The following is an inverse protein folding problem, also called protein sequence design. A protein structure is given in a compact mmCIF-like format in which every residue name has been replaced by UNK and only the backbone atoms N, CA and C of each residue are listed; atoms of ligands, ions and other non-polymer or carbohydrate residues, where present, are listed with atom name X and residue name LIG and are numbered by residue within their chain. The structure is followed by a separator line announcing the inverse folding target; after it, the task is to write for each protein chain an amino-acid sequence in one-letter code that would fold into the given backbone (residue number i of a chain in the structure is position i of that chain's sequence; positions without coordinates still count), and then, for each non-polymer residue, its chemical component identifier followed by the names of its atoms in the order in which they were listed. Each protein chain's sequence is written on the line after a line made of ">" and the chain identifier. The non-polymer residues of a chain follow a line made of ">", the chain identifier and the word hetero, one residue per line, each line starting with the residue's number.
data_IF_848955992693
#
_entry.id   IF_848955992693
#
_cell.length_a   1.000
_cell.length_b   1.000
_cell.length_c   1.000
_cell.angle_alpha   90.00
_cell.angle_beta   90.00
_cell.angle_gamma   90.00
#
_symmetry.space_group_name_H-M   'P 1'
#
loop_
_entity.id
_entity.type
_entity.pdbx_description
1 polymer ?
#
# COMPACT_ATOMS: atom_id res chain seq x y z
N UNK A 1 -7.24 25.58 5.99
CA UNK A 1 -6.31 24.71 6.07
C UNK A 1 -6.48 23.65 5.50
N UNK A 2 -4.89 23.26 4.37
CA UNK A 2 -4.96 22.75 3.16
C UNK A 2 -5.42 21.06 3.56
N UNK A 3 -5.44 20.58 4.87
CA UNK A 3 -5.83 18.72 4.84
C UNK A 3 -6.69 18.73 5.87
N UNK A 4 -7.26 17.66 5.67
CA UNK A 4 -7.64 16.85 7.02
C UNK A 4 -7.69 15.35 6.94
N UNK A 5 -7.33 14.64 7.77
CA UNK A 5 -7.01 13.09 7.80
C UNK A 5 -7.91 13.04 7.66
N UNK A 6 -7.87 11.72 6.50
CA UNK A 6 -8.93 10.74 6.04
C UNK A 6 -9.08 9.44 7.06
N UNK A 7 -9.23 9.24 8.27
CA UNK A 7 -9.70 8.28 9.19
C UNK A 7 -10.20 6.63 8.20
N UNK A 8 -10.18 5.54 8.27
CA UNK A 8 -10.36 5.12 7.78
C UNK A 8 -12.03 4.40 8.03
N UNK A 9 -12.89 5.15 9.80
CA UNK A 9 -14.07 4.83 10.25
C UNK A 9 -14.46 6.18 8.92
N UNK A 10 -14.39 7.13 8.50
CA UNK A 10 -14.56 7.57 7.70
C UNK A 10 -15.08 7.27 5.93
N UNK A 11 -14.31 6.16 6.03
CA UNK A 11 -14.25 5.49 4.62
C UNK A 11 -15.70 4.68 4.46
N UNK A 12 -15.37 3.78 2.92
CA UNK A 12 -17.06 3.55 2.57
C UNK A 12 -16.75 1.87 2.09
N UNK A 13 -17.69 0.82 2.15
CA UNK A 13 -18.04 -0.25 1.94
C UNK A 13 -16.77 -1.33 3.06
N UNK A 14 -16.37 -2.15 2.42
CA UNK A 14 -15.58 -3.15 3.37
C UNK A 14 -13.86 -2.73 3.82
N UNK A 15 -13.60 -3.09 4.09
CA UNK A 15 -12.17 -2.82 4.55
C UNK A 15 -11.26 -3.96 3.85
N UNK A 16 -10.53 -3.36 3.48
CA UNK A 16 -9.03 -3.80 2.38
C UNK A 16 -8.30 -3.62 2.72
N UNK A 17 -7.78 -5.30 3.43
CA UNK A 17 -6.69 -5.80 3.72
C UNK A 17 -5.63 -6.09 2.94
N UNK A 18 -4.63 -5.68 3.01
CA UNK A 18 -3.59 -6.27 1.50
C UNK A 18 -2.22 -5.97 2.29
N UNK A 19 -1.55 -6.68 1.97
CA UNK A 19 0.39 -7.24 2.54
C UNK A 19 1.12 -7.48 1.24
N UNK A 20 2.16 -6.90 0.87
CA UNK A 20 2.79 -7.30 -0.03
C UNK A 20 4.20 -7.24 0.66
N UNK A 21 5.03 -8.00 0.43
CA UNK A 21 6.28 -8.48 1.11
C UNK A 21 7.46 -9.21 -0.19
N UNK A 22 8.91 -8.76 0.27
CA UNK A 22 9.88 -9.18 -0.46
C UNK A 22 11.53 -9.86 0.09
N UNK A 23 11.61 -10.74 -0.10
CA UNK A 23 12.67 -11.14 0.31
C UNK A 23 14.15 -11.18 -0.31
N UNK A 24 14.86 -10.83 0.71
CA UNK A 24 16.36 -10.56 0.18
C UNK A 24 17.13 -10.79 1.09
N UNK A 25 18.97 -10.82 0.34
CA UNK A 25 19.89 -10.80 1.08
C UNK A 25 20.54 -9.73 0.81
N UNK A 26 21.64 -9.41 1.47
CA UNK A 26 23.06 -7.91 1.09
C UNK A 26 24.08 -8.67 0.73
N UNK A 27 24.66 -8.74 -0.32
CA UNK A 27 25.57 -9.48 -0.99
C UNK A 27 26.94 -9.00 0.33
N UNK A 28 27.73 -9.60 0.37
CA UNK A 28 28.97 -9.35 1.32
C UNK A 28 28.68 -8.93 2.97
N UNK A 29 27.53 -8.52 3.41
CA UNK A 29 26.96 -8.79 4.64
C UNK A 29 27.94 -9.05 5.89
N UNK A 30 28.68 -8.84 6.42
CA UNK A 30 29.73 -9.27 7.79
C UNK A 30 28.85 -8.74 9.04
N UNK A 31 29.26 -9.41 10.07
CA UNK A 31 28.63 -9.29 11.43
C UNK A 31 27.37 -9.50 11.63
N UNK A 32 26.56 -8.93 12.66
CA UNK A 32 25.49 -9.47 13.33
C UNK A 32 24.78 -8.17 12.01
N UNK A 33 23.35 -9.18 11.29
CA UNK A 33 22.61 -8.50 10.84
C UNK A 33 21.52 -7.68 10.91
N UNK A 34 21.60 -7.63 12.43
CA UNK A 34 20.47 -7.04 13.24
C UNK A 34 20.77 -5.20 13.20
N UNK A 35 22.06 -5.25 13.53
CA UNK A 35 22.80 -3.84 13.10
C UNK A 35 22.47 -3.33 11.81
N UNK A 36 22.32 -3.86 10.48
CA UNK A 36 21.85 -3.38 9.56
C UNK A 36 20.52 -2.88 9.19
N UNK A 37 19.72 -3.13 10.28
CA UNK A 37 18.57 -2.70 9.80
C UNK A 37 17.99 -1.03 9.71
N UNK A 38 18.90 -0.34 10.65
CA UNK A 38 18.85 0.91 10.67
C UNK A 38 18.90 1.79 9.61
N UNK A 39 19.97 1.35 8.86
CA UNK A 39 20.77 1.49 8.06
C UNK A 39 19.64 1.06 6.21
N UNK A 40 19.41 0.60 6.69
CA UNK A 40 17.90 -0.17 5.20
C UNK A 40 16.92 0.79 5.33
N UNK A 41 16.65 0.86 6.59
CA UNK A 41 15.29 1.73 6.93
C UNK A 41 15.41 3.10 6.52
N UNK A 42 16.52 3.37 6.87
CA UNK A 42 16.93 5.15 6.74
C UNK A 42 17.19 5.75 5.07
N UNK A 43 18.05 4.76 5.18
CA UNK A 43 17.84 4.80 3.07
C UNK A 43 16.87 4.42 2.42
N UNK A 44 16.04 3.51 2.77
CA UNK A 44 14.88 3.11 2.06
C UNK A 44 13.51 4.86 2.16
N UNK A 45 13.83 5.09 3.49
CA UNK A 45 12.87 6.40 4.03
C UNK A 45 13.54 7.56 3.23
N UNK A 46 14.83 7.49 3.10
CA UNK A 46 15.09 8.80 2.27
C UNK A 46 15.29 9.11 1.17
N UNK A 47 15.10 8.33 0.49
CA UNK A 47 15.03 7.86 -1.16
C UNK A 47 13.28 6.91 -1.26
N UNK A 48 12.74 7.08 -0.46
CA UNK A 48 11.33 6.54 -0.58
C UNK A 48 10.66 6.97 -2.33
N UNK A 49 10.76 8.52 -2.66
CA UNK A 49 10.40 8.66 -4.00
C UNK A 49 11.04 8.18 -5.01
N UNK A 50 12.63 8.16 -5.07
CA UNK A 50 13.80 7.74 -6.02
C UNK A 50 13.07 5.94 -6.13
N UNK A 51 12.44 5.53 -5.57
CA UNK A 51 11.99 3.60 -5.86
C UNK A 51 10.77 3.85 -5.57
N UNK A 52 9.90 4.59 -5.49
CA UNK A 52 8.66 4.54 -5.54
C UNK A 52 8.68 4.70 -7.69
N UNK A 53 9.35 5.93 -7.88
CA UNK A 53 8.90 6.30 -9.11
C UNK A 53 9.85 5.23 -10.21
N UNK A 54 11.11 5.08 -9.73
CA UNK A 54 11.65 3.78 -10.67
C UNK A 54 12.90 4.45 -11.19
N UNK A 55 12.91 5.81 -10.42
CA UNK A 55 14.27 6.78 -11.02
C UNK A 55 15.82 6.48 -10.74
N UNK A 56 15.56 5.39 -12.02
CA UNK A 56 17.52 4.79 -11.78
C UNK A 56 17.70 3.69 -12.50
N UNK A 57 18.92 2.90 -13.03
CA UNK A 57 18.83 1.77 -13.73
C UNK A 57 18.61 0.66 -13.24
N UNK A 58 17.94 -0.34 -14.19
CA UNK A 58 17.48 -1.52 -14.23
C UNK A 58 15.83 -1.61 -12.92
N UNK A 59 15.32 -0.26 -12.14
CA UNK A 59 14.15 0.43 -11.98
C UNK A 59 12.89 0.09 -12.82
N UNK A 60 11.83 -0.30 -13.17
CA UNK A 60 10.79 -0.13 -13.76
C UNK A 60 9.90 1.35 -12.75
N UNK A 61 9.65 1.88 -13.94
CA UNK A 61 8.71 3.41 -13.58
C UNK A 61 6.87 2.80 -13.02
N UNK A 62 6.81 3.67 -12.30
CA UNK A 62 5.47 3.10 -11.37
C UNK A 62 4.29 3.53 -12.42
N UNK A 63 2.96 3.83 -12.60
CA UNK A 63 2.01 4.11 -12.99
C UNK A 63 1.61 5.67 -12.78
N UNK A 64 2.33 5.51 -11.15
CA UNK A 64 1.84 6.62 -10.26
C UNK A 64 3.69 7.06 -9.87
N UNK A 65 4.32 8.93 -9.70
CA UNK A 65 4.61 9.28 -8.80
C UNK A 65 4.69 9.55 -7.58
N UNK A 66 5.62 10.25 -6.70
CA UNK A 66 5.10 10.39 -5.46
C UNK A 66 6.58 11.36 -5.26
N UNK A 67 6.33 12.44 -4.95
CA UNK A 67 7.20 13.99 -4.20
C UNK A 67 7.34 14.32 -2.91
N UNK A 68 8.38 15.16 -2.81
CA UNK A 68 7.64 15.63 -1.26
C UNK A 68 7.05 17.35 -1.69
N UNK A 69 6.15 17.09 -0.98
CA UNK A 69 5.35 18.34 -1.37
C UNK A 69 5.54 19.50 -0.47
N UNK A 70 5.28 20.88 -0.95
CA UNK A 70 5.61 22.31 -0.41
C UNK A 70 4.39 22.59 1.07
N UNK A 71 3.57 21.61 0.94
CA UNK A 71 1.95 21.88 1.84
C UNK A 71 2.34 21.02 2.65
N UNK A 72 2.33 21.53 3.70
CA UNK A 72 2.17 20.53 5.54
C UNK A 72 1.07 20.39 5.95
N UNK A 73 1.06 19.02 6.55
CA UNK A 73 -0.29 18.84 7.88
C UNK A 73 0.51 18.92 9.27
N UNK A 74 -0.20 19.12 9.99
CA UNK A 74 0.66 19.52 11.73
C UNK A 74 1.90 19.81 11.45
N UNK A 75 2.32 20.93 10.83
CA UNK A 75 4.11 21.37 10.15
C UNK A 75 5.06 20.56 10.05
N UNK A 76 4.49 19.47 9.42
CA UNK A 76 5.18 18.33 8.68
C UNK A 76 5.29 18.30 7.43
N UNK A 77 6.05 18.01 6.60
CA UNK A 77 5.92 17.60 4.76
C UNK A 77 5.13 16.74 4.71
N UNK A 78 4.54 16.86 3.35
CA UNK A 78 3.38 15.76 3.40
C UNK A 78 4.05 15.00 1.63
N UNK A 79 3.89 13.67 1.25
CA UNK A 79 4.05 13.38 0.19
C UNK A 79 2.71 13.43 -0.91
N UNK A 80 3.11 13.73 -1.78
CA UNK A 80 1.86 13.72 -3.25
C UNK A 80 2.48 12.79 -3.86
N UNK A 81 1.26 11.79 -4.24
CA UNK A 81 1.27 11.01 -5.24
C UNK A 81 0.60 11.56 -6.34
N UNK A 82 0.97 11.39 -7.46
CA UNK A 82 0.42 11.70 -8.39
C UNK A 82 -0.09 10.76 -9.75
N UNK A 83 -1.47 10.13 -9.96
CA UNK A 83 -1.41 9.07 -10.78
C UNK A 83 -1.41 9.49 -12.10
N UNK A 84 -0.72 9.14 -13.32
CA UNK A 84 -1.04 9.24 -14.44
C UNK A 84 -1.78 8.23 -14.90
N UNK A 85 -2.80 8.99 -16.29
CA UNK A 85 -4.20 7.10 -16.71
C UNK A 85 -3.67 7.54 -18.45
N UNK A 86 -2.71 6.42 -18.57
CA UNK A 86 -2.50 5.85 -20.22
C UNK A 86 -3.76 5.22 -20.49
N UNK A 87 -4.34 5.38 -21.75
CA UNK A 87 -5.44 4.68 -21.95
C UNK A 87 -4.75 4.37 -23.54
N UNK A 88 -4.04 3.38 -23.28
CA UNK A 88 -3.52 2.72 -24.37
C UNK A 88 -3.94 2.70 -26.05
N UNK A 89 -4.86 2.06 -25.70
CA UNK A 89 -6.29 1.12 -26.11
C UNK A 89 -6.92 2.68 -27.45
N UNK A 90 -6.87 3.79 -27.01
CA UNK A 90 -7.39 5.19 -27.49
C UNK A 90 -6.51 5.83 -27.63
N UNK A 91 -4.83 5.83 -27.47
CA UNK A 91 -4.41 6.68 -27.46
C UNK A 91 -4.27 7.86 -26.52
N UNK A 92 -4.95 7.60 -25.51
CA UNK A 92 -5.03 8.95 -24.68
C UNK A 92 -3.79 9.25 -23.53
N UNK A 93 -3.10 10.36 -23.07
CA UNK A 93 -2.88 10.21 -21.73
C UNK A 93 -3.36 11.44 -21.51
N UNK A 94 -3.59 11.19 -20.19
CA UNK A 94 -4.41 12.08 -19.33
C UNK A 94 -3.27 12.42 -17.82
N UNK A 95 -2.27 13.38 -18.16
CA UNK A 95 -1.11 13.62 -16.95
C UNK A 95 -2.11 14.28 -15.80
N UNK A 96 -1.68 14.02 -14.50
CA UNK A 96 -2.31 14.48 -13.47
C UNK A 96 -3.68 14.34 -13.55
N UNK A 97 -4.43 12.74 -13.88
CA UNK A 97 -5.38 12.57 -13.98
C UNK A 97 -5.99 12.28 -12.08
N UNK A 98 -5.29 12.12 -11.30
CA UNK A 98 -5.02 12.07 -9.99
C UNK A 98 -4.10 12.35 -9.07
N UNK A 99 -4.53 12.94 -7.55
CA UNK A 99 -3.14 13.39 -6.81
C UNK A 99 -3.72 12.74 -5.41
N UNK A 100 -2.85 12.32 -4.65
CA UNK A 100 -3.02 11.88 -3.32
C UNK A 100 -1.62 12.25 -2.64
N UNK A 101 -2.12 12.85 -1.36
CA UNK A 101 -1.71 13.28 -0.10
C UNK A 101 -1.55 12.16 0.86
N UNK A 102 -0.44 12.31 1.17
CA UNK A 102 -0.31 11.50 2.80
C UNK A 102 0.76 12.43 3.61
N UNK A 103 0.73 12.16 4.92
CA UNK A 103 1.66 12.45 6.14
C UNK A 103 2.20 11.35 7.02
N UNK A 104 3.30 11.39 7.02
CA UNK A 104 4.48 10.37 7.82
C UNK A 104 4.00 10.56 8.95
N UNK A 105 3.27 9.59 9.82
CA UNK A 105 2.50 9.41 11.09
C UNK A 105 3.35 8.78 12.15
N UNK A 106 4.20 8.30 11.20
CA UNK A 106 5.08 7.07 12.35
C UNK A 106 6.47 7.13 11.94
N UNK A 107 7.35 6.69 12.67
CA UNK A 107 8.69 6.32 12.30
C UNK A 107 9.18 5.46 13.15
N UNK A 108 10.32 4.47 12.92
CA UNK A 108 11.13 3.87 13.99
C UNK A 108 12.37 3.19 13.21
N UNK A 109 13.65 3.76 13.23
CA UNK A 109 14.66 3.49 12.77
C UNK A 109 14.70 2.18 12.22
N UNK A 110 14.69 1.53 13.57
CA UNK A 110 14.99 0.07 13.57
C UNK A 110 13.82 -0.94 12.86
N UNK A 111 12.82 -0.33 12.33
CA UNK A 111 11.81 -0.81 11.86
C UNK A 111 11.02 -0.19 10.43
N UNK A 112 10.60 1.02 10.53
CA UNK A 112 10.36 1.43 9.58
C UNK A 112 9.24 2.70 9.23
N UNK A 113 8.26 2.93 8.42
CA UNK A 113 7.30 4.28 8.67
C UNK A 113 6.34 3.54 8.14
N UNK A 114 4.97 4.68 8.70
CA UNK A 114 3.67 5.02 8.29
C UNK A 114 3.05 5.85 7.79
N UNK A 115 2.43 5.90 7.08
CA UNK A 115 1.76 7.04 6.32
C UNK A 115 0.13 6.77 6.09
N UNK A 116 -0.49 8.32 6.66
CA UNK A 116 -1.78 8.23 7.03
C UNK A 116 -2.47 9.00 5.60
N UNK A 117 -3.52 8.65 4.74
CA UNK A 117 -3.65 9.43 3.43
C UNK A 117 -4.39 10.54 4.33
N UNK A 118 -4.51 11.81 3.71
CA UNK A 118 -4.71 12.88 3.74
C UNK A 118 -6.21 13.11 2.65
N UNK A 119 -7.40 14.06 2.97
CA UNK A 119 -7.97 14.80 2.36
C UNK A 119 -7.69 15.99 1.98
N UNK A 120 -7.74 16.80 0.86
CA UNK A 120 -7.62 18.12 0.31
C UNK A 120 -8.55 19.09 0.63
N UNK A 121 -8.09 20.30 0.74
CA UNK A 121 -9.24 21.22 1.18
C UNK A 121 -9.18 21.96 0.21
N UNK A 122 -8.27 22.15 -0.80
CA UNK A 122 -8.17 22.95 -2.36
C UNK A 122 -8.17 22.46 -3.17
N UNK A 123 -7.43 22.88 -4.12
CA UNK A 123 -8.14 22.50 -5.99
C UNK A 123 -6.40 22.42 -6.42
N UNK A 124 -6.34 21.93 -7.04
CA UNK A 124 -5.10 21.39 -8.14
C UNK A 124 -4.86 20.79 -9.65
N UNK A 125 -4.19 20.77 -10.36
CA UNK A 125 -4.38 20.25 -11.81
C UNK A 125 -5.93 21.04 -13.16
N UNK A 126 -6.35 19.52 -13.08
CA UNK A 126 -7.45 20.65 -14.17
C UNK A 126 -8.87 20.73 -13.01
N UNK A 127 -8.71 20.57 -12.21
CA UNK A 127 -9.49 21.29 -11.28
C UNK A 127 -9.79 22.66 -11.17
N UNK A 128 -8.53 23.37 -11.13
CA UNK A 128 -8.21 24.71 -11.16
C UNK A 128 -9.35 25.74 -12.19
N UNK A 129 -8.99 25.57 -13.85
CA UNK A 129 -9.97 25.73 -14.82
C UNK A 129 -10.94 25.62 -14.58
N UNK A 130 -11.64 23.94 -14.12
CA UNK A 130 -12.80 23.41 -14.20
C UNK A 130 -13.96 24.10 -13.08
N UNK A 131 -12.86 24.37 -11.99
CA UNK A 131 -14.07 25.09 -11.14
C UNK A 131 -14.48 26.78 -11.05
N UNK A 132 -14.33 26.81 -12.46
CA UNK A 132 -14.56 28.34 -12.64
C UNK A 132 -15.89 28.26 -13.93
N UNK A 133 -16.40 26.63 -14.14
CA UNK A 133 -17.36 26.79 -15.11
C UNK A 133 -18.61 26.23 -14.28
N UNK A 134 -20.01 26.45 -14.76
CA UNK A 134 -21.30 26.02 -14.04
C UNK A 134 -20.93 24.15 -13.78
N UNK A 135 -22.48 23.56 -13.34
CA UNK A 135 -22.02 22.51 -11.98
C UNK A 135 -21.96 21.19 -12.33
N UNK A 136 -22.66 21.02 -13.71
CA UNK A 136 -23.51 19.35 -13.17
C UNK A 136 -22.96 18.67 -13.87
N UNK A 137 -21.85 18.44 -14.27
CA UNK A 137 -20.83 17.39 -14.78
C UNK A 137 -19.07 17.65 -14.04
N UNK A 138 -19.23 18.86 -13.62
CA UNK A 138 -17.71 19.35 -13.81
C UNK A 138 -17.38 19.36 -11.64
N UNK A 139 -18.65 19.34 -11.50
CA UNK A 139 -18.28 19.60 -9.79
C UNK A 139 -18.21 17.52 -9.32
N UNK A 140 -18.48 16.89 -10.53
CA UNK A 140 -18.21 15.71 -9.93
C UNK A 140 -16.30 15.08 -9.75
N UNK A 141 -15.47 15.99 -11.00
CA UNK A 141 -14.17 15.83 -11.87
C UNK A 141 -13.53 16.46 -9.89
N UNK A 142 -13.78 17.91 -10.10
CA UNK A 142 -13.18 18.33 -8.95
C UNK A 142 -13.52 18.29 -7.46
N UNK A 143 -14.57 17.50 -7.18
CA UNK A 143 -14.84 16.43 -5.85
C UNK A 143 -13.67 15.39 -6.38
N UNK A 144 -13.90 14.61 -7.27
CA UNK A 144 -12.84 13.37 -7.58
C UNK A 144 -11.59 13.39 -6.96
N UNK A 145 -11.19 14.79 -7.96
CA UNK A 145 -9.33 14.50 -7.49
C UNK A 145 -9.20 15.59 -6.40
N UNK A 146 -10.43 15.80 -5.14
CA UNK A 146 -10.00 16.72 -3.72
C UNK A 146 -9.54 15.42 -3.02
N UNK A 147 -10.03 13.90 -2.98
CA UNK A 147 -10.01 13.27 -1.83
C UNK A 147 -9.47 11.90 -2.31
N UNK A 148 -8.81 11.14 -1.93
CA UNK A 148 -8.03 10.10 -2.27
C UNK A 148 -8.68 8.95 -2.32
N UNK A 149 -8.25 7.88 -3.23
CA UNK A 149 -8.73 6.64 -3.97
C UNK A 149 -9.32 6.05 -1.93
N UNK A 150 -8.40 6.01 -1.45
CA UNK A 150 -8.71 4.84 -0.09
C UNK A 150 -8.67 5.91 1.13
N UNK A 151 -9.22 5.72 2.65
CA UNK A 151 -9.05 6.16 4.01
C UNK A 151 -8.77 4.77 4.39
N UNK A 152 -7.38 4.95 5.50
CA UNK A 152 -6.66 4.56 6.10
C UNK A 152 -5.24 5.22 6.24
N UNK A 153 -4.43 3.93 6.67
CA UNK A 153 -3.28 4.37 6.71
C UNK A 153 -2.28 2.96 6.16
N UNK A 154 -1.43 2.97 5.38
CA UNK A 154 -0.09 2.22 5.06
C UNK A 154 1.34 2.35 6.02
N UNK A 155 1.81 1.06 5.91
CA UNK A 155 3.41 1.10 6.55
C UNK A 155 3.87 0.00 5.78
N UNK A 156 5.16 0.68 6.12
CA UNK A 156 6.46 -0.15 5.42
C UNK A 156 7.12 -0.78 6.51
N UNK A 157 7.20 -1.98 6.22
CA UNK A 157 8.45 -2.28 7.84
C UNK A 157 9.52 -3.15 7.37
N UNK A 158 10.59 -3.36 8.05
CA UNK A 158 11.86 -4.31 7.67
C UNK A 158 11.99 -5.05 9.22
N UNK A 159 13.03 -6.30 8.58
CA UNK A 159 13.02 -7.13 9.64
C UNK A 159 13.96 -7.96 9.12
N UNK A 160 14.51 -9.07 9.53
CA UNK A 160 15.23 -10.35 9.45
C UNK A 160 14.05 -11.63 9.79
N UNK A 161 14.39 -12.28 8.32
CA UNK A 161 13.52 -13.56 8.18
C UNK A 161 13.95 -14.57 9.27
N UNK A 162 13.06 -15.22 10.11
CA UNK A 162 12.92 -15.92 11.06
C UNK A 162 12.19 -17.30 10.89
N UNK A 163 12.46 -17.97 11.70
CA UNK A 163 11.79 -19.49 11.97
C UNK A 163 10.12 -19.07 12.16
N UNK A 164 9.27 -19.72 11.76
CA UNK A 164 8.34 -19.35 11.57
C UNK A 164 7.46 -18.16 10.95
N UNK A 165 8.23 -17.43 10.25
CA UNK A 165 8.23 -16.49 9.28
C UNK A 165 7.28 -17.31 7.98
N UNK A 166 6.54 -16.72 6.88
CA UNK A 166 6.53 -16.91 5.74
C UNK A 166 7.81 -16.97 4.95
N UNK A 167 8.16 -17.88 4.24
CA UNK A 167 9.27 -17.64 3.39
C UNK A 167 10.58 -18.28 3.88
N UNK A 168 10.10 -18.44 5.15
CA UNK A 168 10.86 -19.28 5.66
C UNK A 168 11.40 -20.98 5.66
N UNK A 169 12.65 -21.52 5.34
CA UNK A 169 12.77 -22.71 5.25
C UNK A 169 13.99 -23.50 5.65
N UNK A 170 14.10 -24.18 6.92
CA UNK A 170 15.35 -24.72 7.26
C UNK A 170 16.54 -25.15 6.65
N UNK A 171 15.83 -25.76 5.37
CA UNK A 171 16.92 -26.42 4.69
C UNK A 171 17.28 -25.74 2.95
N UNK A 172 16.19 -24.90 2.85
CA UNK A 172 15.99 -24.26 1.26
C UNK A 172 16.03 -22.51 1.00
N UNK A 173 16.27 -21.68 1.90
CA UNK A 173 16.59 -20.69 1.03
C UNK A 173 17.15 -20.26 0.06
N UNK A 174 16.53 -20.19 -1.11
CA UNK A 174 17.24 -20.08 -2.35
C UNK A 174 17.93 -18.85 -2.77
N UNK A 175 18.51 -17.92 -2.37
CA UNK A 175 18.77 -16.57 -2.79
C UNK A 175 19.83 -16.96 -4.09
N UNK A 176 19.54 -15.42 -4.61
CA UNK A 176 20.28 -15.73 -5.98
C UNK A 176 19.93 -14.00 -6.78
N UNK A 177 19.74 -13.93 -7.92
CA UNK A 177 19.73 -12.72 -8.63
C UNK A 177 18.27 -12.98 -9.64
N UNK A 178 17.88 -12.06 -10.20
CA UNK A 178 16.91 -12.19 -11.11
C UNK A 178 17.61 -10.71 -12.29
N UNK A 179 18.15 -11.83 -13.46
CA UNK A 179 18.51 -11.09 -14.77
C UNK A 179 17.62 -11.45 -16.01
N UNK A 180 17.19 -10.25 -16.97
CA UNK A 180 15.78 -10.84 -17.64
C UNK A 180 15.25 -11.62 -17.61
N UNK A 181 14.53 -11.64 -16.36
CA UNK A 181 13.54 -13.10 -15.97
C UNK A 181 13.93 -14.89 -15.75
N UNK A 182 15.27 -14.92 -15.68
CA UNK A 182 15.89 -15.58 -15.55
C UNK A 182 16.38 -15.41 -13.62
N UNK A 183 15.99 -16.30 -12.64
CA UNK A 183 16.78 -16.77 -11.78
C UNK A 183 18.33 -17.53 -12.01
N UNK A 184 19.00 -17.17 -11.00
CA UNK A 184 20.36 -17.52 -11.08
C UNK A 184 20.83 -18.03 -9.13
N UNK A 185 20.61 -18.96 -9.03
CA UNK A 185 20.94 -19.60 -7.53
C UNK A 185 22.33 -18.86 -7.38
N UNK A 186 22.73 -18.17 -6.04
CA UNK A 186 23.94 -18.27 -5.22
C UNK A 186 24.17 -19.45 -4.44
N UNK A 187 25.24 -20.17 -4.98
CA UNK A 187 26.19 -20.82 -4.49
C UNK A 187 27.26 -21.18 -3.00
N UNK A 188 27.07 -20.02 -2.43
CA UNK A 188 27.45 -19.90 -1.47
C UNK A 188 27.08 -19.84 -0.16
N UNK A 189 28.11 -19.88 0.96
CA UNK A 189 27.23 -20.00 2.52
C UNK A 189 25.42 -19.37 2.85
N UNK A 190 24.99 -19.75 3.86
CA UNK A 190 24.08 -19.25 4.40
C UNK A 190 24.01 -18.05 4.54
N UNK A 191 23.26 -16.66 3.85
CA UNK A 191 23.05 -15.70 4.50
C UNK A 191 21.66 -15.00 4.93
N UNK A 192 22.03 -14.21 6.04
CA UNK A 192 20.83 -13.54 6.56
C UNK A 192 19.46 -12.72 5.39
N UNK A 193 18.59 -13.41 5.64
CA UNK A 193 17.68 -12.94 4.95
C UNK A 193 16.61 -12.03 5.53
N UNK A 194 16.41 -10.62 5.06
CA UNK A 194 16.13 -9.77 5.36
C UNK A 194 14.28 -9.65 4.52
N UNK A 195 13.12 -9.11 5.13
CA UNK A 195 11.98 -8.58 4.29
C UNK A 195 11.92 -7.25 4.37
N UNK A 196 11.57 -6.56 3.53
CA UNK A 196 11.12 -5.72 3.14
C UNK A 196 9.39 -5.65 2.98
N UNK A 197 8.26 -5.11 3.72
CA UNK A 197 7.03 -5.42 3.58
C UNK A 197 5.96 -4.35 3.59
N UNK A 198 5.02 -4.38 2.68
CA UNK A 198 4.44 -3.20 2.56
C UNK A 198 3.08 -3.60 3.03
N UNK A 199 1.99 -2.86 3.77
CA UNK A 199 0.85 -3.49 4.73
C UNK A 199 -0.04 -2.14 4.45
N UNK A 200 -1.26 -2.12 4.56
CA UNK A 200 -2.11 -1.33 4.49
C UNK A 200 -3.56 -1.77 5.19
N UNK A 201 -4.42 -1.28 6.14
CA UNK A 201 -6.03 -1.67 6.20
C UNK A 201 -6.69 -0.23 5.65
N UNK A 202 -7.66 -0.54 4.70
CA UNK A 202 -7.92 0.90 4.61
C UNK A 202 -9.45 0.37 3.93
N UNK A 203 -10.44 1.52 3.56
CA UNK A 203 -11.59 1.55 2.84
C UNK A 203 -11.55 2.30 2.00
N UNK A 204 -12.77 2.32 0.79
CA UNK A 204 -12.70 2.98 0.02
C UNK A 204 -13.39 4.70 0.52
N UNK A 205 -12.83 5.75 -0.31
CA UNK A 205 -13.37 7.08 0.32
C UNK A 205 -14.68 7.31 -0.27
N UNK A 206 -15.57 7.53 0.67
CA UNK A 206 -16.69 7.82 0.09
C UNK A 206 -17.40 8.10 -1.09
N UNK A 207 -16.22 9.26 -1.47
CA UNK A 207 -16.63 9.82 -3.01
C UNK A 207 -16.49 8.53 -3.95
N UNK A 208 -15.53 7.79 -3.90
CA UNK A 208 -14.92 6.96 -4.95
C UNK A 208 -16.29 6.05 -5.39
N UNK A 209 -16.96 5.58 -4.17
CA UNK A 209 -17.84 4.81 -4.39
C UNK A 209 -19.08 5.04 -5.07
N UNK A 210 -19.56 5.99 -4.72
CA UNK A 210 -20.60 7.73 -5.26
C UNK A 210 -20.27 7.45 -7.19
N UNK A 211 -18.60 7.52 -7.61
CA UNK A 211 -18.21 7.96 -8.47
C UNK A 211 -18.72 6.53 -9.11
N UNK A 212 -18.27 5.38 -8.42
CA UNK A 212 -17.81 4.03 -9.21
C UNK A 212 -19.64 3.56 -8.96
N UNK A 213 -20.88 4.04 -8.50
CA UNK A 213 -21.86 4.00 -8.75
C UNK A 213 -22.34 5.07 -10.42
N UNK A 214 -21.85 5.67 -10.76
CA UNK A 214 -22.39 6.90 -11.78
C UNK A 214 -21.59 6.34 -12.98
N UNK A 215 -20.43 5.17 -13.00
CA UNK A 215 -20.00 5.01 -14.08
C UNK A 215 -18.91 4.07 -13.81
N UNK A 216 -19.71 2.67 -13.79
CA UNK A 216 -18.61 1.37 -13.67
C UNK A 216 -17.17 1.25 -14.63
N UNK A 217 -16.99 1.74 -15.41
CA UNK A 217 -16.13 1.91 -17.06
C UNK A 217 -15.09 3.07 -17.06
N UNK A 218 -15.45 3.82 -16.35
CA UNK A 218 -14.53 5.15 -16.32
C UNK A 218 -13.19 4.95 -15.54
N UNK A 219 -14.05 4.36 -14.46
CA UNK A 219 -12.77 3.91 -13.15
C UNK A 219 -11.60 2.86 -13.50
N UNK A 220 -10.67 3.65 -14.20
CA UNK A 220 -8.97 2.51 -13.55
C UNK A 220 -9.61 1.41 -13.03
N UNK A 221 -9.06 0.27 -13.58
CA UNK A 221 -8.98 -0.83 -12.33
C UNK A 221 -7.71 -0.31 -11.12
N UNK A 222 -8.39 0.36 -9.90
CA UNK A 222 -7.41 1.04 -9.43
C UNK A 222 -6.76 0.51 -8.35
N UNK A 223 -7.82 -0.77 -7.83
CA UNK A 223 -7.12 -2.31 -7.66
C UNK A 223 -5.82 -2.66 -8.17
N UNK A 224 -5.99 -3.25 -9.45
CA UNK A 224 -4.75 -3.70 -10.02
C UNK A 224 -3.67 -2.57 -10.51
N UNK A 225 -3.88 -1.14 -10.20
CA UNK A 225 -2.82 -0.05 -9.91
C UNK A 225 -2.25 -0.73 -9.03
N UNK A 226 -3.00 -0.41 -7.80
CA UNK A 226 -2.38 -0.46 -6.22
C UNK A 226 -1.60 -1.74 -6.11
N UNK A 227 -1.55 -2.89 -6.49
CA UNK A 227 -1.16 -4.17 -6.86
C UNK A 227 -0.04 -3.69 -7.70
N UNK A 228 0.01 -3.11 -8.86
CA UNK A 228 1.40 -2.90 -9.55
C UNK A 228 2.49 -1.88 -8.59
N UNK A 229 1.64 -0.75 -8.62
CA UNK A 229 2.42 0.47 -7.12
C UNK A 229 3.52 -0.32 -6.39
N UNK A 230 2.80 -0.78 -5.33
CA UNK A 230 3.44 -1.34 -4.36
C UNK A 230 4.67 -2.65 -4.36
N UNK A 231 3.99 -3.34 -5.93
CA UNK A 231 4.98 -4.38 -6.06
C UNK A 231 6.35 -4.10 -6.57
N UNK A 232 6.06 -2.51 -7.79
CA UNK A 232 6.83 -2.18 -8.14
C UNK A 232 7.73 -1.90 -7.06
N UNK A 233 7.34 -0.84 -6.31
CA UNK A 233 8.55 -0.08 -4.99
C UNK A 233 8.75 -0.85 -4.61
N UNK A 234 8.92 -2.34 -4.24
CA UNK A 234 9.54 -3.54 -3.26
C UNK A 234 10.39 -3.92 -4.03
N UNK A 235 10.63 -4.47 -5.33
CA UNK A 235 10.97 -4.74 -6.13
C UNK A 235 12.40 -3.36 -6.44
N UNK A 236 12.19 -2.29 -7.07
CA UNK A 236 12.67 -1.25 -7.08
C UNK A 236 13.78 -1.24 -6.21
N UNK A 237 13.25 -1.22 -4.82
CA UNK A 237 14.63 -1.00 -3.82
C UNK A 237 15.87 -2.39 -3.67
N UNK A 238 14.72 -3.33 -3.88
CA UNK A 238 16.31 -4.68 -3.67
C UNK A 238 16.71 -4.56 -5.03
N UNK A 239 16.53 -4.22 -6.32
CA UNK A 239 16.80 -4.32 -8.15
C UNK A 239 17.96 -2.83 -7.64
N UNK A 240 17.40 -1.83 -6.99
CA UNK A 240 18.05 -0.79 -7.21
C UNK A 240 19.84 -1.15 -5.67
N UNK A 241 19.48 -1.41 -4.95
CA UNK A 241 20.80 -2.14 -4.11
C UNK A 241 21.38 -2.95 -4.41
N UNK A 242 20.99 -3.59 -5.59
CA UNK A 242 21.75 -5.05 -6.06
C UNK A 242 21.41 -6.83 -5.07
N UNK A 243 20.94 -6.32 -4.14
CA UNK A 243 20.49 -7.27 -3.62
C UNK A 243 20.11 -8.94 -3.79
N UNK A 244 20.26 -9.53 -3.46
CA UNK A 244 19.92 -11.17 -3.51
C UNK A 244 18.45 -11.29 -3.40
N UNK A 245 17.52 -11.70 -4.38
CA UNK A 245 16.57 -12.41 -3.70
C UNK A 245 16.02 -13.73 -3.75
N UNK A 246 15.34 -13.95 -2.26
CA UNK A 246 14.81 -15.09 -2.04
C UNK A 246 13.97 -15.74 -2.67
N UNK A 247 13.58 -16.74 -3.54
CA UNK A 247 12.65 -16.95 -4.58
C UNK A 247 12.15 -18.06 -3.51
N UNK A 248 11.50 -18.47 -2.52
CA UNK A 248 11.20 -19.40 -1.98
C UNK A 248 9.32 -18.96 -1.84
N UNK A 249 8.51 -19.62 -2.33
CA UNK A 249 7.17 -19.45 -1.46
C UNK A 249 6.94 -18.73 0.11
N UNK A 250 5.78 -17.81 -0.10
CA UNK A 250 5.83 -18.11 1.54
C UNK A 250 4.86 -19.72 1.91
N UNK A 251 5.32 -19.91 2.89
CA UNK A 251 4.60 -20.76 3.85
C UNK A 251 3.84 -20.41 4.57
N UNK A 252 2.94 -21.00 5.39
CA UNK A 252 2.37 -20.42 6.80
C UNK A 252 3.71 -20.19 7.60
N UNK A 253 3.05 -18.95 8.46
CA UNK A 253 3.06 -18.63 9.54
C UNK A 253 2.75 -19.91 10.59
N UNK A 254 3.40 -20.58 11.62
CA UNK A 254 3.40 -21.11 12.23
C UNK A 254 1.72 -21.57 12.94
N UNK A 255 1.12 -20.04 12.75
CA UNK A 255 0.36 -19.33 13.80
C UNK A 255 -1.08 -19.00 12.23
N UNK A 256 -0.39 -18.68 11.35
CA UNK A 256 -1.51 -18.61 10.09
C UNK A 256 -2.85 -18.95 9.68
N UNK A 257 -3.83 -18.25 8.66
CA UNK A 257 -4.35 -18.68 8.64
C UNK A 257 -4.55 -19.55 7.06
N UNK A 258 -3.37 -19.95 6.51
CA UNK A 258 -3.01 -20.76 5.55
C UNK A 258 -2.10 -20.24 4.45
N UNK A 259 -1.65 -21.09 3.95
CA UNK A 259 -0.62 -20.69 2.39
C UNK A 259 -0.60 -20.17 1.09
N UNK A 260 -1.97 -20.55 1.17
CA UNK A 260 -3.19 -20.19 0.24
C UNK A 260 -3.37 -19.03 -0.16
N UNK A 261 -3.08 -18.45 1.12
CA UNK A 261 -3.31 -16.69 1.16
C UNK A 261 -2.55 -15.99 0.12
N UNK A 262 -1.19 -16.40 -0.04
CA UNK A 262 -0.19 -15.81 -0.83
C UNK A 262 -0.22 -16.26 -2.37
N UNK A 263 -0.29 -15.18 -2.90
CA UNK A 263 -0.20 -14.89 -4.73
C UNK A 263 1.78 -14.41 -4.83
N UNK A 264 1.86 -15.18 -6.05
CA UNK A 264 3.64 -14.41 -6.56
C UNK A 264 2.76 -13.68 -7.70
N UNK A 265 3.31 -12.30 -7.84
CA UNK A 265 3.49 -11.09 -9.10
C UNK A 265 4.45 -12.39 -9.90
N UNK A 266 3.67 -12.41 -11.04
CA UNK A 266 4.48 -12.85 -12.48
C UNK A 266 5.27 -12.38 -12.91
N UNK A 267 5.08 -11.05 -12.93
CA UNK A 267 6.33 -9.97 -13.29
C UNK A 267 7.53 -9.65 -12.50
N UNK A 268 7.21 -9.74 -10.86
CA UNK A 268 8.47 -9.70 -10.21
C UNK A 268 8.68 -11.42 -9.38
N UNK A 269 8.97 -12.13 -9.58
CA UNK A 269 9.93 -13.16 -9.36
C UNK A 269 10.48 -12.89 -7.79
N UNK A 270 9.76 -13.30 -6.81
CA UNK A 270 10.06 -12.39 -5.38
C UNK A 270 9.19 -11.92 -4.60
N UNK A 271 8.36 -11.17 -5.28
CA UNK A 271 7.36 -10.32 -5.02
C UNK A 271 6.13 -11.01 -4.48
N UNK A 272 5.42 -11.12 -2.91
CA UNK A 272 4.59 -11.72 -2.61
C UNK A 272 3.96 -11.15 -2.23
N UNK A 273 2.09 -11.69 -2.18
CA UNK A 273 1.32 -10.65 -2.17
C UNK A 273 0.03 -11.30 -1.28
N UNK A 274 -0.61 -11.14 -0.27
CA UNK A 274 -2.09 -11.39 0.05
C UNK A 274 -3.42 -10.23 0.08
N UNK A 275 -4.41 -10.13 -0.46
CA UNK A 275 -5.23 -9.73 0.28
C UNK A 275 -6.77 -9.67 0.66
N UNK A 276 -7.36 -9.62 1.46
CA UNK A 276 -8.75 -9.82 1.92
C UNK A 276 -9.17 -8.73 1.99
N UNK A 277 -10.92 -9.09 2.11
CA UNK A 277 -11.94 -7.50 2.28
C UNK A 277 -12.76 -8.59 3.49
N UNK A 278 -13.17 -7.43 4.34
CA UNK A 278 -13.74 -7.78 5.77
C UNK A 278 -15.25 -6.69 5.88
N UNK A 279 -16.67 -7.35 5.86
CA UNK A 279 -17.45 -6.00 6.25
C UNK A 279 -17.25 -5.34 7.33
N UNK A 280 -16.74 -6.00 8.58
CA UNK A 280 -16.72 -5.52 10.16
C UNK A 280 -15.83 -5.61 10.80
N UNK A 281 -15.38 -4.48 11.76
CA UNK A 281 -14.07 -4.74 12.29
C UNK A 281 -13.41 -6.31 13.23
N UNK A 282 -14.72 -6.72 13.64
CA UNK A 282 -14.54 -8.11 14.13
C UNK A 282 -14.40 -9.27 13.36
N UNK A 283 -15.21 -9.19 12.20
CA UNK A 283 -14.25 -10.35 10.86
C UNK A 283 -13.29 -9.87 10.77
N UNK A 284 -12.24 -8.80 10.65
CA UNK A 284 -10.86 -7.99 10.43
C UNK A 284 -9.68 -8.90 11.58
N UNK A 285 -10.28 -8.68 12.48
CA UNK A 285 -9.69 -9.14 13.59
C UNK A 285 -9.55 -10.30 14.22
N UNK A 286 -11.10 -11.32 14.05
CA UNK A 286 -10.78 -12.28 14.09
C UNK A 286 -9.80 -13.41 13.21
N UNK A 287 -9.49 -12.83 11.99
CA UNK A 287 -8.11 -13.40 11.08
C UNK A 287 -6.99 -13.56 11.56
N UNK A 288 -6.24 -14.81 12.15
CA UNK A 288 -4.83 -14.51 12.72
C UNK A 288 -3.79 -13.90 12.25
N UNK A 289 -3.78 -13.91 10.59
CA UNK A 289 -2.91 -13.47 9.66
C UNK A 289 -3.38 -11.78 9.71
N UNK A 290 -4.11 -11.54 10.10
CA UNK A 290 -4.38 -9.65 10.38
C UNK A 290 -4.00 -9.37 11.76
N UNK A 291 -4.06 -10.23 12.24
CA UNK A 291 -3.37 -9.73 13.80
C UNK A 291 -1.96 -9.64 13.78
N UNK A 292 -1.39 -11.14 12.92
CA UNK A 292 -0.08 -11.04 12.96
C UNK A 292 0.44 -9.54 12.01
N UNK A 293 0.26 -9.23 10.83
CA UNK A 293 0.38 -8.07 10.17
C UNK A 293 -0.12 -6.81 11.15
N UNK A 294 -0.99 -6.61 12.09
CA UNK A 294 -1.28 -5.32 12.88
C UNK A 294 -0.05 -5.57 14.02
N UNK A 295 0.59 -6.55 14.49
CA UNK A 295 1.31 -6.61 15.39
C UNK A 295 2.73 -6.13 14.92
N UNK A 296 3.02 -6.18 13.64
CA UNK A 296 3.99 -6.39 12.71
C UNK A 296 4.43 -4.67 12.21
N UNK A 297 3.15 -4.11 12.43
CA UNK A 297 2.64 -2.79 11.55
C UNK A 297 2.05 -2.15 12.77
N UNK A 298 2.98 -1.80 13.67
CA UNK A 298 2.25 -0.92 14.83
C UNK A 298 1.01 0.21 14.85
N UNK A 299 1.65 1.11 13.69
CA UNK A 299 0.69 2.16 13.26
C UNK A 299 -0.51 2.09 12.54
N UNK A 300 -0.44 0.88 12.11
CA UNK A 300 -1.93 0.19 11.97
C UNK A 300 -2.78 -0.27 12.53
N UNK A 301 -2.30 -0.58 13.72
CA UNK A 301 -3.12 -1.22 15.01
C UNK A 301 -3.30 0.08 15.62
N UNK A 302 -2.70 1.29 15.46
CA UNK A 302 -2.94 2.30 16.72
C UNK A 302 -4.13 3.07 16.07
N UNK A 303 -5.13 2.38 15.45
CA UNK A 303 -5.71 3.09 14.71
C UNK A 303 -7.66 3.06 15.47
N UNK A 304 -8.11 2.79 16.10
CA UNK A 304 -9.25 2.57 16.43
C UNK A 304 -10.17 1.96 15.35
N UNK A 305 -10.58 0.60 15.80
CA UNK A 305 -11.54 -0.02 14.95
C UNK A 305 -12.90 -0.44 15.78
N UNK A 306 -13.49 0.25 16.13
CA UNK A 306 -14.39 0.22 17.55
C UNK A 306 -15.80 0.38 16.44
N UNK A 307 -16.93 -0.55 16.58
CA UNK A 307 -18.38 -0.45 15.58
C UNK A 307 -19.14 0.36 15.96
N UNK A 308 -18.49 1.78 17.22
CA UNK A 308 -19.63 2.40 17.46
C UNK A 308 -19.05 3.43 16.71
N UNK A 309 -17.65 3.74 16.00
CA UNK A 309 -16.96 4.65 15.74
C UNK A 309 -17.92 4.74 13.63
N UNK A 310 -18.65 3.44 13.51
CA UNK A 310 -19.18 3.46 11.88
C UNK A 310 -20.78 3.87 12.37
N UNK A 311 -21.10 4.50 11.37
CA UNK A 311 -21.81 4.54 10.76
C UNK A 311 -21.67 4.25 8.82
N UNK A 312 -21.77 2.87 9.27
CA UNK A 312 -22.06 2.38 7.76
C UNK A 312 -22.67 2.71 7.20
N UNK A 313 -23.35 2.58 5.82
CA UNK A 313 -23.98 3.23 4.68
C UNK A 313 -24.06 1.66 4.22
N UNK A 314 -24.87 0.51 4.81
CA UNK A 314 -25.36 -0.60 4.98
C UNK A 314 -26.87 0.03 4.41
N UNK A 315 -27.16 -0.34 3.08
CA UNK A 315 -28.41 -0.13 2.72
C UNK A 315 -29.21 -1.68 2.82
N UNK A 316 -29.58 -1.28 4.53
CA UNK A 316 -30.55 -2.17 4.59
C UNK A 316 -32.25 -1.75 3.91
N UNK A 317 -32.34 -2.20 2.54
CA UNK A 317 -33.73 -2.39 1.85
C UNK A 317 -34.58 -3.30 2.76
N UNK A 318 -34.91 -2.89 3.99
CA UNK A 318 -36.02 -3.28 5.37
C UNK A 318 -37.32 -2.55 4.41
N UNK A 319 -38.42 -3.47 3.97
CA UNK A 319 -39.41 -3.75 4.06
C UNK A 319 -40.24 -3.08 4.91
N UNK A 320 -41.29 -2.37 5.20
CA UNK A 320 -42.19 -1.68 5.75
C UNK A 320 -42.78 -2.62 6.67
N UNK A 321 -42.74 -2.41 8.53
CA UNK A 321 -43.59 -3.17 9.40
C UNK A 321 -43.51 -2.47 10.62
N UNK A 322 -44.74 -1.86 10.55
CA UNK A 322 -45.02 -0.88 11.86
C UNK A 322 -45.57 -1.46 13.02
N UNK A 323 -45.98 -0.06 14.31
CA UNK A 323 -45.94 -0.56 15.42
C UNK A 323 -45.09 -1.04 16.53
N UNK A 324 -45.20 -0.26 17.87
CA UNK A 324 -45.38 -0.50 19.10
C UNK A 324 -43.92 0.23 19.96
N UNK A 325 -44.50 1.25 20.90
CA UNK A 325 -44.42 1.50 21.95
C UNK A 325 -44.31 0.18 22.68
N UNK A 326 -43.87 0.14 23.64
CA UNK A 326 -42.87 0.21 25.18
C UNK A 326 -41.68 0.04 25.56
#
# INVERSE_FOLDING_TARGET
>A
MDFTELKIARGSGNFHVNQFRIHFSVPGLQGDPQKQLPVLVAEFTKDFPKFFNGLGKNMQENQASVAWSTRQFEQTRTLRFLLDVKLAALGINLPDFHSDWVHVLWQDPNKGFAAQTLKRNFSEGLEKPLSILPLSALSVLIQYNAYHFLAGRRSWVFGLLQPGMPGWNAGSLQVGKVESGKFTPYSGGPTPVFYLESSAVERSSLLLFKLMEVDPGIFVDIRETIISLWSNLLANYVHAKGFRLNVGHPKTYGTDDGASLWSTQPEWRGVYRRKAEFETPRELNAKKWVQYLLDLHPALKSQPLTETAFKGMGGRSGGGGASGEW
#
